data_IF_550400069770
#
_entry.id   IF_550400069770
#
_cell.length_a   1.000
_cell.length_b   1.000
_cell.length_c   1.000
_cell.angle_alpha   90.00
_cell.angle_beta   90.00
_cell.angle_gamma   90.00
#
_symmetry.space_group_name_H-M   'P 1'
#
loop_
_entity.id
_entity.type
_entity.pdbx_description
1 polymer ?
#
# COMPACT_ATOMS: atom_id res chain seq x y z
N UNK A 1 5.89 11.37 -11.20
CA UNK A 1 4.69 10.78 -9.75
C UNK A 1 4.88 11.47 -8.68
N UNK A 2 3.37 12.47 -8.19
CA UNK A 2 4.14 13.81 -7.95
C UNK A 2 4.69 13.54 -6.65
N UNK A 3 4.82 12.67 -5.66
CA UNK A 3 5.35 12.32 -4.45
C UNK A 3 7.01 12.11 -4.78
N UNK A 4 7.09 10.97 -5.81
CA UNK A 4 8.97 10.24 -5.90
C UNK A 4 8.83 12.41 -6.35
N UNK A 5 8.35 12.60 -7.07
CA UNK A 5 9.13 13.89 -7.78
C UNK A 5 9.18 15.21 -6.72
N UNK A 6 8.56 15.11 -5.92
CA UNK A 6 8.53 16.08 -4.68
C UNK A 6 9.69 14.88 -3.57
N UNK A 7 10.08 14.18 -2.94
CA UNK A 7 11.17 13.75 -2.50
C UNK A 7 12.42 13.57 -3.49
N UNK A 8 12.32 13.30 -4.61
CA UNK A 8 13.94 14.08 -5.18
C UNK A 8 14.60 15.11 -5.08
N UNK A 9 13.27 16.19 -5.20
CA UNK A 9 13.49 18.04 -5.16
C UNK A 9 14.18 18.08 -3.50
N UNK A 10 13.44 17.57 -2.66
CA UNK A 10 13.55 17.37 -1.28
C UNK A 10 15.31 16.71 -1.03
N UNK A 11 15.87 16.24 -1.52
CA UNK A 11 17.17 15.45 -1.72
C UNK A 11 16.62 13.91 -1.06
N UNK A 12 15.23 13.64 -0.62
CA UNK A 12 15.14 12.41 0.52
C UNK A 12 14.99 11.03 -0.63
N UNK A 13 16.34 10.37 -0.09
CA UNK A 13 16.34 9.05 -1.15
C UNK A 13 15.30 8.19 -0.08
N UNK A 14 14.46 8.22 -0.93
CA UNK A 14 13.70 6.66 -0.52
C UNK A 14 13.54 5.09 -1.36
N UNK A 15 14.17 4.06 -0.72
CA UNK A 15 14.87 2.89 -0.97
C UNK A 15 13.44 1.90 -0.90
N UNK A 16 12.45 2.19 -0.08
CA UNK A 16 11.36 1.17 0.08
C UNK A 16 9.98 1.77 0.44
N UNK A 17 8.87 1.41 -0.53
CA UNK A 17 7.71 2.11 -0.10
C UNK A 17 7.12 0.89 0.73
N UNK A 18 5.67 1.69 1.08
CA UNK A 18 4.58 0.58 1.63
C UNK A 18 3.06 1.45 1.35
N UNK A 19 2.50 0.50 0.84
CA UNK A 19 1.56 0.13 0.24
C UNK A 19 0.27 0.27 1.07
N UNK A 20 -0.28 1.03 1.81
CA UNK A 20 -1.04 0.79 2.76
C UNK A 20 -2.55 0.91 2.30
N UNK A 21 -3.21 -0.29 3.45
CA UNK A 21 -4.95 -0.33 3.39
C UNK A 21 -5.38 -0.14 1.92
N UNK A 22 -4.44 -1.59 0.96
CA UNK A 22 -5.05 -2.40 -0.07
C UNK A 22 -5.80 -2.93 -0.09
N UNK A 23 -7.27 -2.85 -0.68
CA UNK A 23 -8.60 -3.82 -0.94
C UNK A 23 -8.03 -4.94 -1.68
N UNK A 24 -7.17 -4.71 -2.85
CA UNK A 24 -6.72 -5.75 -3.60
C UNK A 24 -6.35 -7.49 -2.69
N UNK A 25 -5.68 -7.04 -1.63
CA UNK A 25 -5.41 -8.28 -0.79
C UNK A 25 -6.49 -8.67 -0.04
N UNK A 26 -8.14 -7.73 -0.05
CA UNK A 26 -9.26 -8.62 0.96
C UNK A 26 -9.87 -9.23 0.21
N UNK A 27 -9.88 -10.11 -0.58
CA UNK A 27 -10.63 -10.74 -1.17
C UNK A 27 -12.21 -10.48 -0.93
N UNK A 28 -12.35 -8.91 -1.30
CA UNK A 28 -13.79 -8.98 -0.87
C UNK A 28 -15.10 -8.90 -1.98
N UNK A 29 -15.81 -9.57 -1.50
CA UNK A 29 -17.25 -9.98 -2.49
C UNK A 29 -17.81 -8.87 -2.68
N UNK A 30 -17.76 -7.57 -2.35
CA UNK A 30 -18.80 -6.00 -2.70
C UNK A 30 -18.43 -5.88 -3.41
N UNK A 31 -18.82 -5.70 -4.46
CA UNK A 31 -19.18 -4.87 -6.23
C UNK A 31 -17.88 -4.18 -6.44
N UNK A 32 -18.62 -2.69 -5.14
CA UNK A 32 -18.01 -1.39 -5.24
C UNK A 32 -16.44 -1.68 -4.61
N UNK A 33 -15.75 -2.85 -3.48
CA UNK A 33 -15.17 -2.47 -3.42
C UNK A 33 -13.72 -3.26 -3.97
N UNK A 34 -14.37 -4.49 -5.35
CA UNK A 34 -13.69 -5.05 -6.00
C UNK A 34 -13.74 -4.01 -7.08
N UNK A 35 -14.19 -2.83 -7.48
CA UNK A 35 -13.97 -2.37 -8.53
C UNK A 35 -12.71 -1.01 -7.81
N UNK A 36 -12.61 -0.79 -6.70
CA UNK A 36 -11.65 -0.18 -5.90
C UNK A 36 -10.21 -0.81 -6.03
N UNK A 37 -10.39 -2.07 -5.45
CA UNK A 37 -9.38 -2.93 -5.94
C UNK A 37 -8.82 -2.92 -6.59
N UNK A 38 -9.61 -3.48 -8.07
CA UNK A 38 -8.85 -3.40 -9.44
C UNK A 38 -8.23 -1.75 -10.41
N UNK A 39 -9.03 -0.52 -9.62
CA UNK A 39 -8.42 0.63 -9.80
C UNK A 39 -6.95 1.06 -9.31
N UNK A 40 -6.64 0.29 -8.17
CA UNK A 40 -5.50 -0.15 -6.95
C UNK A 40 -4.23 -0.91 -8.00
N UNK A 41 -4.19 -1.62 -8.77
CA UNK A 41 -3.86 -2.26 -9.45
C UNK A 41 -2.53 -1.48 -10.37
N UNK A 42 -2.95 -0.83 -11.06
CA UNK A 42 -2.17 0.49 -11.71
C UNK A 42 -1.22 1.27 -11.09
N UNK A 43 -1.83 1.52 -9.99
CA UNK A 43 -0.66 2.40 -8.84
C UNK A 43 0.20 1.34 -8.12
N UNK A 44 -0.51 -0.03 -7.60
CA UNK A 44 0.57 -0.60 -7.53
C UNK A 44 1.90 -1.42 -7.93
N UNK A 45 1.48 -0.95 -9.35
CA UNK A 45 2.31 -1.80 -10.58
C UNK A 45 3.62 -0.61 -10.72
N UNK A 46 2.88 0.79 -10.85
CA UNK A 46 3.54 1.79 -10.63
C UNK A 46 4.48 2.05 -9.30
N UNK A 47 4.36 1.63 -7.85
CA UNK A 47 5.05 2.13 -6.94
C UNK A 47 6.34 0.72 -7.37
N UNK A 48 5.82 -0.28 -7.67
CA UNK A 48 6.60 -1.61 -7.71
C UNK A 48 7.93 -1.14 -8.75
N UNK A 49 7.41 -0.51 -9.84
CA UNK A 49 8.46 -0.26 -10.69
C UNK A 49 9.55 1.01 -10.53
N UNK A 50 8.77 1.72 -9.45
CA UNK A 50 9.79 3.05 -9.22
C UNK A 50 10.05 2.42 -7.83
N UNK A 51 10.30 1.52 -7.14
CA UNK A 51 10.83 0.81 -6.05
C UNK A 51 11.79 -0.17 -6.08
N UNK A 52 11.92 -0.52 -7.74
CA UNK A 52 12.50 -1.60 -8.16
C UNK A 52 12.34 -2.88 -7.30
N UNK A 53 11.08 -3.65 -7.18
CA UNK A 53 10.69 -4.27 -6.11
C UNK A 53 10.77 -4.23 -4.82
N UNK A 54 10.92 -3.17 -4.35
CA UNK A 54 11.20 -2.56 -2.64
C UNK A 54 9.55 -1.82 -2.41
N UNK A 55 9.06 -2.78 -2.40
CA UNK A 55 7.80 -2.10 -2.25
C UNK A 55 6.56 -3.21 -1.29
N UNK A 56 5.89 -2.73 -0.37
CA UNK A 56 5.37 -3.78 0.30
C UNK A 56 4.09 -3.47 0.62
N UNK A 57 3.26 -4.14 0.12
CA UNK A 57 1.39 -4.21 0.07
C UNK A 57 0.99 -4.55 1.01
N UNK A 58 0.31 -3.81 2.28
CA UNK A 58 -0.59 -4.13 3.45
C UNK A 58 -2.08 -4.61 3.14
N UNK A 59 -2.84 -5.22 3.31
CA UNK A 59 -4.23 -5.39 3.15
C UNK A 59 -4.65 -4.40 3.70
N UNK A 60 -6.03 -3.97 3.69
CA UNK A 60 -7.30 -2.98 4.08
C UNK A 60 -7.65 -4.09 5.46
N UNK A 61 -7.93 -3.39 7.06
CA UNK A 61 -8.27 -4.22 7.75
C UNK A 61 -9.42 -3.03 8.09
N UNK A 62 -10.85 -3.99 8.54
CA UNK A 62 -12.15 -3.20 8.61
C UNK A 62 -12.09 -2.00 10.07
N UNK A 63 -11.03 -2.80 10.81
CA UNK A 63 -10.56 -2.05 12.32
C UNK A 63 -9.45 -0.97 12.23
N UNK A 64 -9.12 0.07 12.78
CA UNK A 64 -8.26 1.00 12.81
C UNK A 64 -7.58 0.34 13.54
N UNK A 65 -6.28 0.27 12.82
CA UNK A 65 -4.59 -0.73 13.39
C UNK A 65 -3.86 0.50 14.02
N UNK A 66 -4.18 0.67 15.65
CA UNK A 66 -3.47 1.73 16.15
C UNK A 66 -3.26 0.14 18.00
N UNK A 67 -2.10 0.85 18.79
CA UNK A 67 -2.18 0.27 19.79
C UNK A 67 -1.55 -1.12 19.72
N UNK A 68 -2.77 -1.85 20.50
CA UNK A 68 -2.51 -3.55 20.56
C UNK A 68 -2.90 -4.06 19.02
N UNK A 69 -3.83 -3.50 18.87
CA UNK A 69 -3.96 -3.71 17.51
C UNK A 69 -3.28 -4.06 16.19
N UNK A 70 -1.89 -3.04 16.08
CA UNK A 70 -0.73 -3.13 15.43
C UNK A 70 0.33 -4.72 15.63
N UNK A 71 0.52 -5.08 17.07
CA UNK A 71 1.02 -6.17 17.68
C UNK A 71 0.33 -7.29 17.49
N UNK A 72 -1.19 -7.12 16.84
CA UNK A 72 -1.68 -8.62 16.47
C UNK A 72 -1.11 -9.09 14.97
N UNK A 73 -0.63 -7.97 14.24
CA UNK A 73 0.18 -8.09 12.88
C UNK A 73 1.60 -8.61 12.83
N UNK A 74 2.00 -8.59 13.94
CA UNK A 74 3.26 -8.91 13.76
C UNK A 74 3.30 -10.45 14.96
N UNK A 75 2.37 -10.93 14.99
CA UNK A 75 2.59 -12.24 15.73
C UNK A 75 2.73 -13.59 14.78
N UNK A 76 3.26 -14.26 14.49
CA UNK A 76 3.23 -15.30 13.77
C UNK A 76 3.31 -16.56 14.20
#
# INVERSE_FOLDING_TARGET
MRLVDDLNRAGIYSKWWVINSSFYLTDTKSPLLTSKAVSEVEWINKVAEVSKGNAVLIKWYGKEIQGNELMDLLTF
#
